data_IF_824336126261
#
_entry.id   IF_824336126261
#
_cell.length_a   1.000
_cell.length_b   1.000
_cell.length_c   1.000
_cell.angle_alpha   90.00
_cell.angle_beta   90.00
_cell.angle_gamma   90.00
#
_symmetry.space_group_name_H-M   'P 1'
#
loop_
_entity.id
_entity.type
_entity.pdbx_description
1 polymer ?
#
# COMPACT_ATOMS: atom_id res chain seq x y z
N UNK A 1 10.44 20.28 -3.33
CA UNK A 1 9.11 19.72 -2.51
C UNK A 1 9.98 18.73 -2.05
N UNK A 2 9.26 17.81 -1.22
CA UNK A 2 9.81 16.82 -0.01
C UNK A 2 10.81 16.13 -0.63
N UNK A 3 10.67 15.24 -1.79
CA UNK A 3 11.36 14.44 -2.47
C UNK A 3 12.75 15.04 -2.70
N UNK A 4 13.14 16.85 -3.45
CA UNK A 4 14.35 17.66 -3.61
C UNK A 4 14.93 17.44 -2.38
N UNK A 5 14.21 17.73 -1.00
CA UNK A 5 14.66 17.55 0.47
C UNK A 5 15.33 16.35 1.05
N UNK A 6 14.75 15.67 0.34
CA UNK A 6 15.18 14.26 0.58
C UNK A 6 16.95 14.00 0.09
N UNK A 7 16.68 14.04 -1.78
CA UNK A 7 17.95 14.08 -2.60
C UNK A 7 19.07 15.12 -1.90
N UNK A 8 18.62 15.97 -1.15
CA UNK A 8 19.58 17.16 -0.97
C UNK A 8 19.93 16.59 0.42
N UNK A 9 19.51 15.85 1.24
CA UNK A 9 20.13 15.16 2.27
C UNK A 9 20.95 13.73 2.54
N UNK A 10 20.70 13.33 1.03
CA UNK A 10 21.47 11.93 0.83
C UNK A 10 20.53 10.73 0.75
N UNK A 11 19.08 11.07 1.16
CA UNK A 11 17.91 9.98 1.03
C UNK A 11 17.37 9.83 -0.60
N UNK A 12 18.05 9.68 -1.28
CA UNK A 12 17.72 9.71 -2.33
C UNK A 12 17.01 8.28 -2.86
N UNK A 13 17.89 6.95 -2.03
CA UNK A 13 17.50 5.67 -2.42
C UNK A 13 16.55 5.44 -0.93
N UNK A 14 15.61 6.28 -0.36
CA UNK A 14 14.53 6.23 0.12
C UNK A 14 13.47 6.27 -0.18
N UNK A 15 12.53 5.52 -0.31
CA UNK A 15 11.09 5.49 -1.05
C UNK A 15 10.16 5.92 -0.51
N UNK A 16 9.54 6.94 -0.68
CA UNK A 16 8.24 7.79 -0.52
C UNK A 16 7.28 6.79 -0.47
N UNK A 17 5.80 6.56 0.32
CA UNK A 17 4.83 6.45 0.48
C UNK A 17 3.64 7.30 0.50
N UNK A 18 2.45 6.94 -0.61
CA UNK A 18 1.94 7.88 -0.33
C UNK A 18 0.38 7.02 0.72
N UNK A 19 0.04 7.02 1.51
CA UNK A 19 -0.72 6.29 2.39
C UNK A 19 -2.56 7.02 2.34
N UNK A 20 -2.60 7.76 2.01
CA UNK A 20 -3.69 8.35 1.82
C UNK A 20 -3.91 9.53 0.55
N UNK A 21 -4.12 8.67 -0.94
CA UNK A 21 -4.63 9.32 -1.46
C UNK A 21 -5.87 9.46 -2.05
N UNK A 22 -6.62 10.28 -2.46
CA UNK A 22 -8.41 10.56 -2.77
C UNK A 22 -8.37 12.16 -3.34
N UNK A 23 -9.61 12.39 -3.60
CA UNK A 23 -10.24 13.85 -4.06
C UNK A 23 -11.87 13.54 -3.34
N UNK A 24 -11.77 14.64 -2.52
CA UNK A 24 -13.17 14.52 -1.22
C UNK A 24 -14.70 14.86 -2.18
N UNK A 25 -15.51 14.25 -2.80
CA UNK A 25 -16.93 14.52 -2.53
C UNK A 25 -17.81 15.18 -2.46
N UNK A 26 -17.35 15.79 -1.10
CA UNK A 26 -18.78 15.99 0.08
C UNK A 26 -19.37 17.05 -0.60
N UNK A 27 -20.56 16.92 -0.59
CA UNK A 27 -21.80 17.88 -0.98
C UNK A 27 -21.90 18.63 0.07
N UNK A 28 -22.58 19.53 -1.11
CA UNK A 28 -22.66 21.11 -0.43
C UNK A 28 -23.43 20.45 1.07
N UNK A 29 -23.27 21.85 2.08
CA UNK A 29 -23.78 21.56 3.56
C UNK A 29 -22.37 21.00 4.55
N UNK A 30 -21.79 19.91 3.79
CA UNK A 30 -20.50 19.69 4.42
C UNK A 30 -19.89 20.56 4.84
N UNK A 31 -18.92 20.70 5.82
CA UNK A 31 -17.50 21.78 5.45
C UNK A 31 -16.43 20.98 4.58
N UNK A 32 -15.99 21.76 3.51
CA UNK A 32 -15.12 21.62 2.64
C UNK A 32 -13.74 21.53 3.32
N UNK A 33 -13.48 20.86 4.44
CA UNK A 33 -11.99 20.79 4.80
C UNK A 33 -10.84 19.99 3.93
N UNK A 34 -11.07 19.41 2.92
CA UNK A 34 -10.12 18.75 2.19
C UNK A 34 -10.67 19.36 0.88
N UNK A 35 -11.32 20.02 0.43
CA UNK A 35 -11.54 20.83 -1.12
C UNK A 35 -13.14 19.75 -1.24
N UNK A 36 -13.34 20.22 -2.46
CA UNK A 36 -14.57 19.80 -3.15
C UNK A 36 -14.72 19.38 -4.66
N UNK A 37 -14.43 18.05 -4.79
CA UNK A 37 -14.66 17.45 -6.31
C UNK A 37 -15.96 16.96 -6.73
N UNK A 38 -15.84 17.37 -8.19
CA UNK A 38 -17.46 16.32 -8.52
C UNK A 38 -17.02 14.75 -8.67
N UNK A 39 -17.62 14.00 -8.26
CA UNK A 39 -17.69 12.53 -8.60
C UNK A 39 -16.83 12.13 -10.08
N UNK A 40 -16.93 12.86 -11.27
CA UNK A 40 -16.02 12.80 -12.48
C UNK A 40 -15.04 13.29 -12.46
N UNK A 41 -14.76 14.08 -11.34
CA UNK A 41 -13.03 14.92 -11.40
C UNK A 41 -12.65 13.83 -10.36
N UNK A 42 -13.28 13.20 -9.42
CA UNK A 42 -12.20 12.35 -8.24
C UNK A 42 -12.32 11.40 -9.08
N UNK A 43 -13.04 10.69 -10.22
CA UNK A 43 -12.55 9.09 -10.57
C UNK A 43 -11.42 9.36 -12.14
N UNK A 44 -11.33 10.73 -13.09
CA UNK A 44 -10.29 11.22 -13.53
C UNK A 44 -9.36 11.00 -13.04
N UNK A 45 -9.22 11.93 -11.76
CA UNK A 45 -8.00 12.52 -10.87
C UNK A 45 -7.41 11.36 -10.33
N UNK A 46 -8.08 10.18 -9.80
CA UNK A 46 -7.56 8.85 -9.55
C UNK A 46 -6.91 8.28 -10.34
N UNK A 47 -7.57 7.80 -11.46
CA UNK A 47 -6.58 7.33 -12.39
C UNK A 47 -5.73 8.36 -13.03
N UNK A 48 -5.73 9.49 -13.56
CA UNK A 48 -4.56 10.28 -13.72
C UNK A 48 -3.50 9.84 -12.78
N UNK A 49 -3.59 10.75 -11.40
CA UNK A 49 -2.82 9.98 -10.48
C UNK A 49 -1.68 8.77 -10.62
N UNK A 50 -2.67 7.81 -10.52
CA UNK A 50 -1.52 6.85 -10.85
C UNK A 50 -0.98 6.22 -12.59
N UNK A 51 -1.75 7.19 -13.18
CA UNK A 51 -1.05 6.65 -14.70
C UNK A 51 0.34 7.86 -14.34
N UNK A 52 0.48 9.31 -13.94
CA UNK A 52 1.38 10.11 -13.48
C UNK A 52 2.59 9.37 -12.36
N UNK A 53 1.98 9.00 -11.12
CA UNK A 53 3.26 7.75 -10.40
C UNK A 53 3.77 7.18 -11.25
N UNK A 54 3.49 6.52 -11.93
CA UNK A 54 4.31 5.16 -13.06
C UNK A 54 4.89 5.79 -13.86
N UNK A 55 4.77 6.81 -14.69
CA UNK A 55 5.68 8.01 -15.73
C UNK A 55 6.55 8.60 -15.48
N UNK A 56 6.47 9.14 -13.99
CA UNK A 56 7.14 10.04 -13.63
C UNK A 56 7.90 9.88 -12.14
N UNK A 57 7.47 8.92 -11.67
CA UNK A 57 7.71 9.04 -10.10
C UNK A 57 8.29 7.48 -9.47
N UNK A 58 9.50 7.14 -10.20
CA UNK A 58 9.84 5.60 -9.82
C UNK A 58 10.71 5.90 -8.56
N UNK A 59 10.80 6.66 -7.70
CA UNK A 59 10.87 6.41 -6.42
C UNK A 59 9.76 6.59 -5.23
N UNK A 60 8.38 6.80 -5.50
CA UNK A 60 7.29 6.23 -4.69
C UNK A 60 7.31 4.67 -4.96
N UNK A 61 7.25 4.08 -3.85
CA UNK A 61 7.47 2.85 -3.04
C UNK A 61 5.51 1.85 -3.63
N UNK A 62 4.89 3.05 -2.61
CA UNK A 62 3.12 2.49 -2.58
C UNK A 62 2.16 3.95 -2.63
N UNK A 63 1.28 3.27 -3.48
CA UNK A 63 0.18 4.59 -3.32
C UNK A 63 -1.30 4.09 -2.64
N UNK A 64 -1.36 4.20 -1.83
CA UNK A 64 -2.70 3.85 -1.32
C UNK A 64 -3.89 4.76 -1.16
N UNK A 65 -4.95 4.17 -1.92
CA UNK A 65 -6.27 5.30 -1.94
C UNK A 65 -7.02 5.27 -0.67
N UNK A 66 -7.35 6.60 -0.21
CA UNK A 66 -8.49 6.39 0.88
C UNK A 66 -9.88 6.50 -0.04
N UNK A 67 -10.45 6.27 0.72
CA UNK A 67 -10.74 5.11 1.42
C UNK A 67 -11.60 3.52 0.30
N UNK A 68 -11.48 2.30 0.30
CA UNK A 68 -11.93 1.66 -0.31
C UNK A 68 -13.92 1.82 0.34
N UNK A 69 -13.97 1.56 1.39
CA UNK A 69 -15.89 1.98 1.81
C UNK A 69 -15.26 2.96 3.02
N UNK A 70 -16.88 2.85 3.63
CA UNK A 70 -16.66 3.56 5.20
C UNK A 70 -17.59 2.06 5.67
N UNK A 71 -17.39 2.34 7.57
CA UNK A 71 -18.10 1.54 8.11
C UNK A 71 -19.86 1.28 7.90
N UNK A 72 -20.64 2.35 7.80
CA UNK A 72 -21.91 2.67 7.68
C UNK A 72 -21.99 4.03 7.68
N UNK A 73 -23.55 4.63 7.34
CA UNK A 73 -24.32 5.16 7.11
C UNK A 73 -23.95 7.00 8.23
N UNK A 74 -23.67 6.38 9.68
CA UNK A 74 -23.72 7.11 10.53
C UNK A 74 -22.45 8.25 10.57
N UNK A 75 -21.47 7.97 9.40
CA UNK A 75 -20.37 8.93 9.28
C UNK A 75 -20.70 9.85 7.72
N UNK A 76 -21.70 10.05 7.44
CA UNK A 76 -22.18 10.90 6.33
C UNK A 76 -22.37 12.42 6.56
N UNK A 77 -22.11 12.79 7.43
CA UNK A 77 -21.63 14.07 8.00
C UNK A 77 -20.15 14.40 8.30
N UNK A 78 -19.37 13.56 8.30
CA UNK A 78 -17.92 13.60 7.65
C UNK A 78 -17.48 14.03 6.90
N UNK A 79 -16.61 14.88 7.05
CA UNK A 79 -15.95 15.49 5.29
C UNK A 79 -15.36 14.56 4.98
N UNK A 80 -14.61 13.51 5.85
CA UNK A 80 -13.36 12.25 5.44
C UNK A 80 -14.35 11.44 4.64
N UNK A 81 -15.76 11.08 5.02
CA UNK A 81 -16.50 9.87 4.26
C UNK A 81 -16.46 9.76 2.90
N UNK A 82 -16.29 11.51 2.18
CA UNK A 82 -16.35 11.60 0.73
C UNK A 82 -15.44 10.84 -0.07
N UNK A 83 -14.55 10.59 0.23
CA UNK A 83 -13.05 9.94 -0.21
C UNK A 83 -13.32 8.29 -0.42
N UNK A 84 -14.56 7.89 -0.12
CA UNK A 84 -14.62 6.46 0.04
C UNK A 84 -15.00 5.77 -1.76
N UNK A 85 -14.32 4.67 -2.44
CA UNK A 85 -14.71 4.17 -3.40
C UNK A 85 -16.08 3.23 -3.61
N UNK A 86 -16.56 2.47 -2.37
CA UNK A 86 -17.81 2.03 -2.40
C UNK A 86 -18.43 2.73 -1.06
N UNK A 87 -19.95 2.48 -1.25
CA UNK A 87 -20.83 2.77 -0.59
C UNK A 87 -20.89 1.86 0.50
N UNK A 88 -21.08 2.18 1.98
CA UNK A 88 -21.22 0.79 3.25
C UNK A 88 -21.37 -0.28 2.83
N UNK A 89 -22.43 -0.14 1.62
CA UNK A 89 -23.06 -1.57 0.93
C UNK A 89 -22.82 -2.38 0.27
N UNK A 90 -21.31 -1.92 -0.28
CA UNK A 90 -20.84 -2.06 -1.62
C UNK A 90 -21.09 -1.42 -3.00
N UNK A 91 -22.33 -0.88 -2.75
CA UNK A 91 -22.96 -0.27 -4.15
C UNK A 91 -21.42 0.86 -4.68
N UNK A 92 -20.71 0.41 -5.52
CA UNK A 92 -19.47 1.25 -6.53
C UNK A 92 -19.99 2.33 -6.75
N UNK A 93 -18.76 3.48 -6.90
CA UNK A 93 -19.01 4.77 -6.81
C UNK A 93 -18.13 5.01 -8.32
N UNK A 94 -18.27 6.23 -9.35
CA UNK A 94 -17.56 6.65 -10.02
C UNK A 94 -16.06 6.15 -10.08
N UNK A 95 -15.76 6.67 -8.95
CA UNK A 95 -14.01 6.22 -9.32
C UNK A 95 -13.75 4.96 -8.69
N UNK A 96 -14.64 4.37 -7.94
CA UNK A 96 -14.42 2.76 -8.05
C UNK A 96 -14.05 2.05 -9.49
N UNK A 97 -14.94 2.43 -10.65
CA UNK A 97 -14.97 1.52 -11.48
C UNK A 97 -13.83 2.27 -12.62
N UNK A 98 -13.84 3.75 -12.69
CA UNK A 98 -12.69 4.05 -13.29
C UNK A 98 -10.88 3.48 -12.96
N UNK A 99 -10.58 3.53 -11.65
CA UNK A 99 -9.96 2.37 -11.12
C UNK A 99 -9.89 1.39 -11.33
N UNK A 100 -10.48 0.55 -11.34
CA UNK A 100 -11.18 -0.55 -11.47
C UNK A 100 -10.67 -0.98 -12.89
N UNK A 101 -11.08 -0.17 -14.03
CA UNK A 101 -11.08 -0.72 -15.32
C UNK A 101 -9.75 -0.51 -15.75
N UNK A 102 -9.02 1.16 -14.82
CA UNK A 102 -7.56 1.02 -15.19
C UNK A 102 -6.61 -0.29 -14.91
N UNK A 103 -6.92 -0.28 -13.78
CA UNK A 103 -5.97 -1.71 -12.98
C UNK A 103 -6.43 -2.81 -13.78
N UNK A 104 -7.48 -3.23 -14.57
CA UNK A 104 -7.42 -3.92 -15.77
C UNK A 104 -6.96 -4.49 -16.45
N UNK A 105 -6.64 -2.84 -17.25
CA UNK A 105 -6.07 -2.53 -18.24
C UNK A 105 -5.07 -2.77 -19.13
N UNK A 106 -3.94 -3.06 -18.40
CA UNK A 106 -2.69 -2.74 -19.08
C UNK A 106 -1.51 -3.41 -18.14
N UNK A 107 -2.12 -3.43 -16.88
CA UNK A 107 -0.58 -3.90 -15.77
C UNK A 107 -0.58 -5.72 -16.33
N UNK A 108 0.71 -6.22 -16.70
CA UNK A 108 1.21 -7.53 -16.68
C UNK A 108 2.16 -7.67 -15.10
N UNK A 109 0.94 -8.21 -14.21
CA UNK A 109 1.32 -8.33 -12.91
C UNK A 109 2.06 -9.52 -13.13
N UNK A 110 3.82 -9.26 -12.81
CA UNK A 110 4.57 -10.67 -13.08
C UNK A 110 4.29 -10.95 -12.19
N UNK A 111 4.27 -12.51 -12.62
CA UNK A 111 3.42 -13.46 -11.43
C UNK A 111 5.01 -13.79 -10.47
N UNK A 112 4.81 -13.89 -9.34
CA UNK A 112 5.68 -13.92 -8.59
C UNK A 112 6.67 -15.74 -8.78
N UNK A 113 7.04 -15.96 -9.21
CA UNK A 113 7.28 -17.67 -9.41
C UNK A 113 7.39 -18.79 -8.50
N UNK A 114 6.25 -19.70 -8.43
CA UNK A 114 6.03 -20.49 -7.84
C UNK A 114 6.87 -20.97 -6.91
N UNK A 115 8.64 -21.20 -7.19
CA UNK A 115 9.69 -21.39 -6.49
C UNK A 115 9.65 -20.44 -4.92
N UNK A 116 9.33 -19.41 -5.48
CA UNK A 116 9.01 -18.23 -4.40
C UNK A 116 8.35 -18.45 -3.49
N UNK A 117 7.30 -18.81 -3.57
CA UNK A 117 6.00 -19.28 -2.69
C UNK A 117 6.31 -20.49 -1.99
N UNK A 118 6.47 -21.48 -2.70
CA UNK A 118 7.15 -22.30 -2.18
C UNK A 118 8.86 -22.71 -1.26
N UNK A 119 9.17 -21.41 -1.52
CA UNK A 119 10.20 -21.01 -0.51
C UNK A 119 10.02 -20.61 0.77
N UNK A 120 9.18 -19.29 0.76
CA UNK A 120 8.25 -18.65 1.89
C UNK A 120 7.54 -19.35 2.49
N UNK A 121 6.72 -20.51 2.23
CA UNK A 121 5.99 -21.68 2.96
C UNK A 121 7.18 -22.46 3.60
N UNK A 122 8.60 -22.79 3.01
CA UNK A 122 9.47 -23.90 3.67
C UNK A 122 10.50 -22.82 4.49
N UNK A 123 10.35 -21.42 4.08
CA UNK A 123 11.07 -21.09 5.25
C UNK A 123 11.52 -20.91 6.49
N UNK A 124 10.32 -21.22 7.43
CA UNK A 124 9.73 -20.67 8.72
C UNK A 124 10.66 -22.27 9.19
N UNK A 125 10.51 -23.18 8.19
CA UNK A 125 10.65 -24.83 9.32
C UNK A 125 12.42 -24.85 8.99
N UNK A 126 12.88 -24.41 7.84
CA UNK A 126 14.70 -24.33 7.48
C UNK A 126 15.10 -23.16 9.02
N UNK A 127 14.44 -22.26 8.82
CA UNK A 127 14.91 -21.30 10.04
C UNK A 127 15.17 -22.11 11.16
N UNK A 128 13.66 -22.46 11.58
CA UNK A 128 13.98 -23.15 12.99
C UNK A 128 14.80 -24.67 13.06
N UNK A 129 15.08 -25.21 12.09
CA UNK A 129 15.80 -26.66 12.16
C UNK A 129 17.25 -26.07 12.46
N UNK A 130 17.46 -24.89 11.27
CA UNK A 130 19.19 -24.09 11.27
C UNK A 130 19.76 -23.79 12.64
N UNK A 131 18.44 -23.21 13.81
CA UNK A 131 19.16 -22.57 14.84
C UNK A 131 19.05 -23.58 15.40
N UNK A 132 17.93 -24.41 15.97
CA UNK A 132 18.31 -25.91 16.59
C UNK A 132 19.77 -26.22 16.77
N UNK A 133 20.29 -26.78 15.05
CA UNK A 133 21.75 -27.18 14.70
C UNK A 133 22.33 -26.61 15.59
N UNK A 134 22.69 -25.04 15.34
CA UNK A 134 23.32 -24.07 15.30
C UNK A 134 23.34 -24.19 17.25
N UNK A 135 22.58 -23.87 17.71
CA UNK A 135 22.38 -24.10 18.96
C UNK A 135 23.02 -24.81 19.68
N UNK A 136 22.74 -26.34 19.13
CA UNK A 136 23.50 -27.29 19.89
C UNK A 136 24.90 -27.79 19.39
N UNK A 137 25.24 -27.51 18.38
CA UNK A 137 26.50 -27.17 17.82
C UNK A 137 27.74 -26.38 18.79
N UNK A 138 26.92 -24.87 18.90
CA UNK A 138 27.15 -24.04 20.09
C UNK A 138 27.53 -24.65 21.40
N UNK A 139 26.38 -25.21 22.06
CA UNK A 139 26.26 -25.64 23.36
C UNK A 139 27.56 -26.78 23.22
N UNK A 140 28.06 -27.38 22.18
CA UNK A 140 28.96 -28.46 22.38
C UNK A 140 30.47 -27.56 22.18
N UNK A 141 30.07 -26.99 21.29
CA UNK A 141 31.84 -26.14 21.43
C UNK A 141 32.11 -25.78 22.74
N UNK A 142 31.07 -25.13 22.97
CA UNK A 142 31.37 -24.22 24.26
C UNK A 142 31.21 -24.79 25.64
N UNK A 143 30.63 -26.21 25.55
CA UNK A 143 31.29 -27.01 26.46
C UNK A 143 32.16 -27.33 27.11
N UNK A 144 32.97 -27.31 28.40
CA UNK A 144 33.77 -27.48 28.93
C UNK A 144 34.12 -28.90 28.64
N UNK A 145 35.48 -29.73 27.94
CA UNK A 145 36.00 -30.37 27.74
C UNK A 145 36.41 -31.12 28.89
N UNK A 146 36.15 -32.74 29.53
CA UNK A 146 36.43 -32.85 30.90
C UNK A 146 38.30 -33.11 30.07
N UNK A 147 38.80 -32.38 30.94
CA UNK A 147 40.32 -32.95 30.94
C UNK A 147 40.56 -34.37 31.49
N UNK A 148 40.55 -35.75 31.16
CA UNK A 148 41.42 -36.51 31.34
C UNK A 148 42.48 -37.04 30.92
#
# INVERSE_FOLDING_TARGET
>A
LIRDMMVRNGDAAKPIWISEMGWNVAPDGIAPLYGQATEEQQARYGVEAYRRVQAEWPWLGVVNYWFLKRPADFEKDQAWYYFRLLEPDFTPLPAFEAIATYANSGAQVEKVPDWVWGWEEKRPFFFLTSSAILFFAALRFLAPKDDV
#
